data_IF_580355107914
#
_entry.id   IF_580355107914
#
_cell.length_a   1.000
_cell.length_b   1.000
_cell.length_c   1.000
_cell.angle_alpha   90.00
_cell.angle_beta   90.00
_cell.angle_gamma   90.00
#
_symmetry.space_group_name_H-M   'P 1'
#
loop_
_entity.id
_entity.type
_entity.pdbx_description
1 polymer ?
#
# COMPACT_ATOMS: atom_id res chain seq x y z
N UNK A 1 -6.97 26.87 1.79
CA UNK A 1 -5.99 25.79 1.91
C UNK A 1 -5.16 25.25 0.81
N UNK A 2 -4.05 25.05 0.96
CA UNK A 2 -3.62 24.32 -0.27
C UNK A 2 -3.42 23.09 -0.52
N UNK A 3 -3.88 22.65 -1.07
CA UNK A 3 -3.61 21.01 -1.30
C UNK A 3 -2.12 20.18 -2.00
N UNK A 4 -1.47 19.95 -1.09
CA UNK A 4 -0.49 19.31 -1.76
C UNK A 4 -0.34 18.01 -2.15
N UNK A 5 -0.05 18.21 -4.05
CA UNK A 5 -0.39 16.98 -4.57
C UNK A 5 1.35 15.98 -4.62
N UNK A 6 0.55 14.90 -4.81
CA UNK A 6 1.51 13.77 -4.95
C UNK A 6 2.28 14.03 -5.73
N UNK A 7 4.10 13.88 -5.26
CA UNK A 7 4.67 14.69 -6.05
C UNK A 7 5.69 13.05 -6.73
N UNK A 8 5.18 12.01 -6.59
CA UNK A 8 6.23 11.04 -7.05
C UNK A 8 4.65 9.69 -7.45
N UNK A 9 3.35 10.29 -7.77
CA UNK A 9 2.73 9.45 -8.38
C UNK A 9 2.69 9.26 -9.91
N UNK A 10 3.11 8.06 -10.32
CA UNK A 10 3.19 7.54 -11.65
C UNK A 10 4.82 7.34 -11.90
N UNK A 11 5.39 7.54 -10.29
CA UNK A 11 7.17 7.10 -10.85
C UNK A 11 7.19 5.58 -9.58
N UNK A 12 6.53 6.05 -8.14
CA UNK A 12 7.09 5.21 -7.27
C UNK A 12 5.63 4.31 -7.10
N UNK A 13 4.62 4.85 -7.50
CA UNK A 13 3.07 4.06 -7.42
C UNK A 13 2.36 4.49 -8.35
N UNK A 14 1.11 3.84 -9.56
CA UNK A 14 0.46 4.26 -9.97
C UNK A 14 -0.44 5.48 -9.92
N UNK A 15 -0.29 6.42 -11.06
CA UNK A 15 -0.99 7.60 -10.20
C UNK A 15 -2.51 8.05 -10.82
N UNK A 16 -3.02 6.21 -11.45
CA UNK A 16 -4.32 6.27 -11.85
C UNK A 16 -5.07 5.57 -10.15
N UNK A 17 -6.12 5.75 -9.75
CA UNK A 17 -6.86 5.66 -8.95
C UNK A 17 -6.95 3.93 -9.22
N UNK A 18 -7.59 3.98 -10.32
CA UNK A 18 -8.11 2.28 -10.74
C UNK A 18 -6.91 1.38 -10.85
N UNK A 19 -5.51 1.38 -11.50
CA UNK A 19 -4.49 1.09 -11.49
C UNK A 19 -3.72 0.78 -9.71
N UNK A 20 -3.91 1.66 -9.21
CA UNK A 20 -3.57 2.13 -8.06
C UNK A 20 -3.64 0.64 -7.00
N UNK A 21 -5.06 0.40 -6.73
CA UNK A 21 -6.09 -0.40 -6.50
C UNK A 21 -5.85 -1.79 -6.90
N UNK A 22 -5.33 -2.19 -7.68
CA UNK A 22 -4.99 -3.12 -8.81
C UNK A 22 -3.61 -3.48 -8.52
N UNK A 23 -2.94 -2.55 -8.38
CA UNK A 23 -1.41 -2.50 -7.60
C UNK A 23 -1.25 -2.83 -6.07
N UNK A 24 -2.31 -2.39 -5.36
CA UNK A 24 -2.31 -2.89 -4.03
C UNK A 24 -2.68 -4.32 -3.62
N UNK A 25 -3.88 -4.80 -4.52
CA UNK A 25 -4.23 -6.18 -4.64
C UNK A 25 -3.25 -6.33 -5.10
N UNK A 26 -2.49 -6.81 -6.11
CA UNK A 26 -1.51 -7.44 -6.71
C UNK A 26 -0.49 -7.42 -5.19
N UNK A 27 0.05 -6.25 -4.76
CA UNK A 27 0.86 -6.32 -3.39
C UNK A 27 0.46 -7.28 -2.40
N UNK A 28 -0.97 -7.38 -1.68
CA UNK A 28 -1.40 -8.40 -0.89
C UNK A 28 -1.29 -10.03 -1.38
N UNK A 29 -1.81 -10.47 -2.83
CA UNK A 29 -1.92 -11.57 -3.63
C UNK A 29 -0.35 -12.20 -4.02
N UNK A 30 0.64 -11.00 -3.81
CA UNK A 30 1.93 -12.11 -4.24
C UNK A 30 2.80 -12.86 -3.44
N UNK A 31 3.33 -13.43 -4.05
CA UNK A 31 4.11 -14.92 -3.35
C UNK A 31 4.83 -14.64 -1.90
N UNK A 32 5.49 -13.45 -2.11
CA UNK A 32 6.56 -12.66 -1.46
C UNK A 32 5.45 -11.69 -0.06
N UNK A 33 4.02 -11.43 -0.06
CA UNK A 33 3.07 -11.18 0.36
C UNK A 33 2.13 -11.71 1.29
N UNK A 34 1.46 -11.32 1.58
CA UNK A 34 0.96 -11.94 2.55
C UNK A 34 -0.61 -12.99 1.67
N UNK A 35 -0.51 -13.28 0.44
CA UNK A 35 -0.52 -13.95 -0.56
C UNK A 35 -2.49 -14.49 -0.70
N UNK A 36 -2.95 -13.04 0.08
CA UNK A 36 -4.55 -12.68 0.20
C UNK A 36 -4.76 -11.35 0.12
N UNK A 37 -6.06 -10.89 0.18
CA UNK A 37 -6.44 -9.82 0.43
C UNK A 37 -7.15 -9.99 2.39
N UNK A 38 -6.64 -8.75 2.53
CA UNK A 38 -6.97 -8.41 3.76
C UNK A 38 -8.57 -8.69 4.10
N UNK A 39 -8.32 -8.92 5.68
CA UNK A 39 -10.08 -8.73 5.75
C UNK A 39 -10.23 -7.72 6.17
N UNK A 40 -11.60 -7.10 5.89
CA UNK A 40 -11.92 -5.98 6.71
C UNK A 40 -11.97 -5.37 7.39
N UNK A 41 -10.84 -4.22 7.88
CA UNK A 41 -10.50 -3.71 8.80
C UNK A 41 -11.71 -3.93 10.36
N UNK A 42 -11.08 -4.17 11.32
CA UNK A 42 -12.15 -4.31 12.24
C UNK A 42 -11.86 -2.88 13.52
N UNK A 43 -12.31 -2.88 14.12
CA UNK A 43 -12.20 -1.73 15.09
C UNK A 43 -10.75 -1.64 15.79
N UNK A 44 -9.85 -0.76 15.87
CA UNK A 44 -8.90 -0.28 16.29
C UNK A 44 -9.02 -0.66 17.92
N UNK A 45 -8.25 -1.72 17.85
CA UNK A 45 -7.75 -2.23 19.33
C UNK A 45 -7.13 -1.66 20.33
N UNK A 46 -6.58 -0.66 20.04
CA UNK A 46 -5.48 -0.46 20.72
C UNK A 46 -4.10 -1.17 21.06
N UNK A 47 -3.77 -1.97 20.30
CA UNK A 47 -3.00 -3.49 20.66
C UNK A 47 -1.62 -2.41 19.85
N UNK A 48 -2.18 -1.96 18.38
CA UNK A 48 -1.05 -1.85 17.22
C UNK A 48 0.03 -0.44 17.82
N UNK A 49 1.07 -0.86 18.96
CA UNK A 49 1.49 0.47 19.07
C UNK A 49 2.52 1.47 17.88
N UNK A 50 2.83 0.64 16.84
CA UNK A 50 3.32 1.41 15.49
C UNK A 50 3.87 0.07 14.60
N UNK A 51 4.31 0.63 13.12
CA UNK A 51 4.24 -0.65 12.63
C UNK A 51 6.04 0.05 11.85
N UNK A 52 6.64 -0.85 10.86
CA UNK A 52 7.88 -0.42 10.03
C UNK A 52 7.56 -1.07 9.06
N UNK A 53 7.63 0.02 7.58
CA UNK A 53 7.45 -0.06 6.81
C UNK A 53 8.18 0.52 5.62
N UNK A 54 8.94 -0.48 4.49
CA UNK A 54 9.89 0.12 3.77
C UNK A 54 8.85 1.58 2.53
N UNK A 55 9.90 1.85 2.51
CA UNK A 55 9.46 3.26 1.41
C UNK A 55 10.22 3.34 0.06
N UNK A 56 10.17 2.23 -0.97
CA UNK A 56 10.80 2.02 -1.94
C UNK A 56 9.13 2.00 -2.58
N UNK A 57 9.45 2.19 -4.22
CA UNK A 57 8.54 2.34 -5.31
C UNK A 57 7.98 0.70 -4.81
N UNK A 58 6.63 0.35 -5.19
CA UNK A 58 6.03 -0.41 -4.54
C UNK A 58 6.03 -1.53 -5.49
N UNK A 59 6.37 -1.80 -6.71
CA UNK A 59 7.21 -2.57 -7.55
C UNK A 59 7.93 -3.19 -6.49
N UNK A 60 8.72 -2.83 -5.70
CA UNK A 60 10.08 -3.36 -5.36
C UNK A 60 10.12 -3.84 -3.84
N UNK A 61 8.73 -2.95 -2.94
CA UNK A 61 8.44 -3.21 -1.69
C UNK A 61 7.18 -3.24 -1.04
N UNK A 62 6.21 -2.66 -2.51
CA UNK A 62 4.53 -3.22 -1.79
C UNK A 62 4.43 -4.27 -1.33
N UNK A 63 4.83 -5.46 -1.40
CA UNK A 63 4.01 -6.42 -1.48
C UNK A 63 4.69 -6.87 0.21
N UNK A 64 5.63 -6.47 1.08
CA UNK A 64 6.36 -6.76 2.13
C UNK A 64 5.78 -5.28 3.16
N UNK A 65 5.40 -4.21 2.34
CA UNK A 65 4.89 -3.13 3.89
C UNK A 65 3.39 -3.24 4.14
#
# INVERSE_FOLDING_TARGET
>A
MRVRRPAVAGLFYEASREKLLKQLEEAFTHPLGPGSKPPRPGEYTGGVLGIVAPHAGYVYSGHVA
#
